data_IF_143169093094
#
_entry.id   IF_143169093094
#
_cell.length_a   1.000
_cell.length_b   1.000
_cell.length_c   1.000
_cell.angle_alpha   90.00
_cell.angle_beta   90.00
_cell.angle_gamma   90.00
#
_symmetry.space_group_name_H-M   'P 1'
#
loop_
_entity.id
_entity.type
_entity.pdbx_description
1 polymer ?
#
# COMPACT_ATOMS: atom_id res chain seq x y z
N UNK A 1 10.26 -14.03 -32.76
CA UNK A 1 9.72 -14.00 -31.48
C UNK A 1 10.39 -15.34 -30.44
N UNK A 2 10.99 -14.97 -29.52
CA UNK A 2 11.88 -15.67 -28.16
C UNK A 2 10.50 -17.29 -28.31
N UNK A 3 11.13 -18.36 -27.89
CA UNK A 3 10.10 -19.08 -27.10
C UNK A 3 11.37 -19.87 -25.76
N UNK A 4 10.60 -20.11 -24.64
CA UNK A 4 11.59 -20.12 -23.63
C UNK A 4 11.28 -21.73 -23.37
N UNK A 5 9.91 -22.26 -23.35
CA UNK A 5 10.09 -23.59 -23.12
C UNK A 5 10.46 -23.97 -21.88
N UNK A 6 10.58 -23.10 -20.51
CA UNK A 6 11.40 -23.56 -19.32
C UNK A 6 10.21 -23.63 -18.01
N UNK A 7 9.80 -24.86 -17.16
CA UNK A 7 8.85 -24.35 -16.30
C UNK A 7 9.62 -24.31 -15.27
N UNK A 8 9.39 -23.77 -14.26
CA UNK A 8 9.76 -23.54 -13.04
C UNK A 8 9.03 -23.96 -11.91
N UNK A 9 9.20 -24.36 -10.59
CA UNK A 9 8.30 -25.08 -9.37
C UNK A 9 9.23 -24.24 -7.88
N UNK A 10 8.27 -23.61 -7.48
CA UNK A 10 8.60 -23.07 -6.29
C UNK A 10 7.52 -23.28 -4.73
N UNK A 11 8.01 -23.31 -3.99
CA UNK A 11 6.78 -23.14 -2.78
C UNK A 11 6.50 -21.46 -2.78
N UNK A 12 4.99 -21.68 -2.80
CA UNK A 12 4.38 -20.27 -2.83
C UNK A 12 4.20 -19.64 -1.24
N UNK A 13 4.63 -18.82 -1.06
CA UNK A 13 4.32 -18.07 0.37
C UNK A 13 2.73 -18.30 0.58
N UNK A 14 2.25 -18.18 1.63
CA UNK A 14 0.91 -18.48 1.81
C UNK A 14 0.20 -17.32 1.95
N UNK A 15 1.43 -16.04 1.90
CA UNK A 15 0.44 -14.74 1.92
C UNK A 15 1.38 -13.78 0.86
N UNK A 16 0.97 -13.52 -0.23
CA UNK A 16 1.34 -12.58 -1.49
C UNK A 16 0.24 -11.96 -2.47
N UNK A 17 0.66 -10.64 -2.63
CA UNK A 17 -0.55 -9.66 -3.50
C UNK A 17 -0.62 -10.23 -5.05
N UNK A 18 0.39 -10.15 -5.47
CA UNK A 18 0.81 -10.34 -7.10
C UNK A 18 1.92 -11.39 -7.58
N UNK A 19 1.53 -12.58 -7.91
CA UNK A 19 2.99 -12.97 -8.78
C UNK A 19 3.35 -12.26 -10.16
N UNK A 20 4.59 -11.54 -10.30
CA UNK A 20 5.15 -10.72 -11.27
C UNK A 20 5.91 -11.37 -12.23
N UNK A 21 5.83 -11.12 -12.88
CA UNK A 21 7.32 -11.65 -14.53
C UNK A 21 8.00 -10.62 -14.70
N UNK A 22 9.01 -10.01 -14.78
CA UNK A 22 9.81 -9.29 -15.69
C UNK A 22 10.43 -9.70 -16.13
N UNK A 23 10.02 -8.93 -17.75
CA UNK A 23 10.88 -9.09 -18.72
C UNK A 23 12.13 -7.99 -18.85
N UNK A 24 13.44 -8.55 -19.03
CA UNK A 24 14.70 -7.98 -19.09
C UNK A 24 15.30 -8.54 -20.54
N UNK A 25 16.16 -6.65 -21.06
CA UNK A 25 16.76 -6.65 -22.04
C UNK A 25 18.18 -6.87 -22.03
N UNK A 26 18.81 -7.94 -21.49
CA UNK A 26 20.36 -7.56 -21.46
C UNK A 26 21.13 -6.99 -22.12
N UNK A 27 21.97 -5.63 -21.62
CA UNK A 27 22.72 -5.01 -21.96
C UNK A 27 24.22 -5.36 -22.30
N UNK A 28 25.03 -6.44 -23.27
CA UNK A 28 25.90 -6.52 -22.77
C UNK A 28 27.60 -5.56 -22.87
N UNK A 29 26.84 -4.68 -23.21
CA UNK A 29 27.80 -3.66 -22.82
C UNK A 29 27.80 -2.45 -21.92
N UNK A 30 26.75 -2.44 -21.39
CA UNK A 30 26.56 -1.60 -20.12
C UNK A 30 26.34 -2.60 -18.78
N UNK A 31 26.90 -3.87 -18.94
CA UNK A 31 26.64 -4.40 -18.17
C UNK A 31 25.62 -4.68 -16.82
N UNK A 32 23.83 -3.90 -17.36
CA UNK A 32 23.00 -3.43 -16.63
C UNK A 32 21.58 -4.16 -17.45
N UNK A 33 21.25 -4.89 -16.88
CA UNK A 33 19.91 -5.49 -17.71
C UNK A 33 18.12 -4.15 -17.58
N UNK A 34 18.05 -3.74 -18.74
CA UNK A 34 17.08 -3.24 -18.92
C UNK A 34 15.92 -3.72 -18.81
N UNK A 35 14.75 -3.22 -18.64
CA UNK A 35 13.59 -3.40 -17.73
C UNK A 35 12.72 -3.58 -18.89
N UNK A 36 12.09 -4.66 -20.07
CA UNK A 36 11.09 -4.13 -20.66
C UNK A 36 9.86 -3.83 -20.12
N UNK A 37 9.47 -4.91 -19.31
CA UNK A 37 8.28 -4.48 -18.88
C UNK A 37 8.04 -5.71 -17.93
N UNK A 38 6.68 -5.89 -17.30
CA UNK A 38 5.99 -7.17 -16.26
C UNK A 38 4.65 -7.09 -16.68
N UNK A 39 3.96 -8.32 -16.50
CA UNK A 39 3.04 -9.06 -16.56
C UNK A 39 2.95 -9.52 -14.65
N UNK A 40 1.70 -8.77 -14.01
CA UNK A 40 1.42 -8.92 -12.69
C UNK A 40 -0.01 -9.88 -12.61
N UNK A 41 0.29 -10.82 -11.92
CA UNK A 41 -1.66 -11.58 -11.56
C UNK A 41 -2.07 -11.50 -10.70
N UNK A 42 -3.02 -11.06 -10.01
CA UNK A 42 -3.09 -11.08 -8.56
C UNK A 42 -3.39 -12.63 -7.72
N UNK A 43 -2.81 -12.62 -6.87
CA UNK A 43 -3.11 -13.38 -5.61
C UNK A 43 -4.51 -14.34 -6.21
N UNK A 44 -5.33 -13.38 -5.72
CA UNK A 44 -7.28 -13.92 -6.18
C UNK A 44 -7.41 -14.14 -7.32
N UNK A 45 -6.84 -13.97 -8.59
CA UNK A 45 -7.47 -14.30 -9.67
C UNK A 45 -6.32 -15.19 -10.45
N UNK A 46 -5.18 -15.90 -9.71
CA UNK A 46 -4.50 -16.71 -10.19
C UNK A 46 -5.19 -18.20 -10.61
N UNK A 47 -6.88 -18.48 -9.94
CA UNK A 47 -6.93 -19.65 -10.23
C UNK A 47 -7.66 -19.69 -11.20
N UNK A 48 -7.81 -18.41 -11.71
CA UNK A 48 -8.76 -18.64 -13.21
C UNK A 48 -7.57 -18.91 -14.38
N UNK A 49 -6.70 -19.05 -14.44
CA UNK A 49 -5.70 -19.41 -15.40
C UNK A 49 -5.13 -20.69 -15.11
N UNK A 50 -5.55 -21.52 -13.80
CA UNK A 50 -4.89 -23.12 -13.82
C UNK A 50 -5.28 -23.68 -14.59
N UNK A 51 -4.02 -24.71 -15.37
CA UNK A 51 -4.18 -25.86 -16.30
C UNK A 51 -4.09 -24.99 -17.71
N UNK A 52 -4.45 -23.47 -18.18
CA UNK A 52 -4.33 -23.16 -19.49
C UNK A 52 -3.15 -22.48 -19.66
N UNK A 53 -3.24 -22.42 -21.14
CA UNK A 53 -2.14 -21.39 -21.52
C UNK A 53 -2.91 -19.88 -21.95
N UNK A 54 -2.13 -18.78 -21.58
CA UNK A 54 -2.91 -17.11 -21.38
C UNK A 54 -1.74 -16.37 -22.23
N UNK A 55 -2.19 -15.61 -22.72
CA UNK A 55 -1.21 -14.24 -23.36
C UNK A 55 -1.90 -13.31 -22.18
N UNK A 56 -1.03 -12.73 -21.79
CA UNK A 56 -1.24 -11.75 -21.19
C UNK A 56 -0.82 -10.07 -21.41
N UNK A 57 -0.88 -8.89 -21.49
CA UNK A 57 -0.22 -8.13 -21.80
C UNK A 57 1.19 -7.75 -21.69
N UNK A 58 2.12 -7.36 -21.80
CA UNK A 58 3.20 -6.90 -20.81
C UNK A 58 2.99 -5.36 -20.27
N UNK A 59 3.15 -4.82 -19.13
CA UNK A 59 2.87 -3.62 -18.53
C UNK A 59 3.92 -2.53 -18.35
N UNK A 60 4.30 -1.31 -18.88
CA UNK A 60 5.82 -0.59 -18.70
C UNK A 60 5.50 -0.87 -17.25
N UNK A 61 7.32 -1.16 -16.74
CA UNK A 61 7.80 -0.59 -15.08
C UNK A 61 7.55 0.48 -14.91
N UNK A 62 6.83 1.06 -13.89
CA UNK A 62 7.30 2.49 -13.45
C UNK A 62 7.53 2.42 -12.15
N UNK A 63 9.05 2.09 -11.36
CA UNK A 63 9.54 2.86 -10.43
C UNK A 63 9.13 3.18 -9.40
N UNK A 64 7.98 4.49 -9.79
CA UNK A 64 7.03 5.05 -9.08
C UNK A 64 5.89 4.39 -8.38
N UNK A 65 5.41 3.49 -9.93
CA UNK A 65 4.37 2.83 -9.74
C UNK A 65 4.37 1.46 -8.93
N UNK A 66 5.51 0.84 -8.86
CA UNK A 66 6.02 -0.21 -8.23
C UNK A 66 5.45 0.19 -6.45
N UNK A 67 4.28 0.34 -5.98
CA UNK A 67 4.22 0.65 -4.66
C UNK A 67 4.69 -0.78 -3.30
N UNK A 68 5.91 -0.97 -3.34
CA UNK A 68 6.45 -2.33 -2.20
C UNK A 68 6.27 -1.79 -0.93
N UNK A 69 5.68 -2.61 -0.11
CA UNK A 69 5.77 -2.87 1.25
C UNK A 69 4.31 -3.10 1.90
N UNK A 70 4.50 -2.89 3.03
CA UNK A 70 3.07 -3.19 4.35
C UNK A 70 3.05 -2.42 4.89
N UNK A 71 1.67 -1.84 5.26
CA UNK A 71 1.69 -0.81 6.37
C UNK A 71 0.69 -1.67 7.73
N UNK A 72 0.79 -1.97 8.86
CA UNK A 72 -0.03 -2.35 9.79
C UNK A 72 -0.44 -0.97 10.78
N UNK A 73 -1.69 -1.06 10.48
CA UNK A 73 -2.78 0.05 11.08
C UNK A 73 -4.04 -0.75 11.69
N UNK A 74 -4.36 0.16 13.05
CA UNK A 74 -5.69 0.26 13.86
C UNK A 74 -6.32 1.18 13.42
N UNK A 75 -7.83 1.09 13.10
CA UNK A 75 -8.93 2.16 13.17
C UNK A 75 -10.24 1.88 14.03
N UNK A 76 -10.06 2.92 14.81
CA UNK A 76 -11.21 2.78 15.53
C UNK A 76 -12.21 3.99 15.13
N UNK A 77 -13.64 3.74 15.63
CA UNK A 77 -14.84 4.92 15.62
C UNK A 77 -15.45 4.39 17.07
N UNK A 78 -15.43 5.70 17.55
CA UNK A 78 -16.38 5.60 19.28
C UNK A 78 -17.13 6.70 19.61
N UNK A 79 -17.76 6.60 20.01
CA UNK A 79 -18.86 7.76 20.21
C UNK A 79 -17.87 8.71 21.74
N UNK A 80 -18.01 10.02 21.78
CA UNK A 80 -17.78 10.72 22.67
C UNK A 80 -18.91 10.93 23.47
N UNK A 81 -19.28 10.36 24.65
CA UNK A 81 -19.95 10.50 25.59
C UNK A 81 -19.76 11.83 26.43
N UNK A 82 -19.92 13.42 26.03
CA UNK A 82 -20.13 14.36 26.94
C UNK A 82 -20.63 14.80 28.59
N UNK A 83 -20.50 14.57 29.21
CA UNK A 83 -21.37 14.42 30.30
C UNK A 83 -22.50 15.60 30.52
N UNK A 84 -23.46 14.68 31.20
CA UNK A 84 -24.63 15.29 31.78
C UNK A 84 -25.34 16.90 31.01
N UNK A 85 -24.97 17.65 30.62
CA UNK A 85 -25.82 19.41 30.63
C UNK A 85 -25.82 19.71 29.20
N UNK A 86 -26.02 18.86 27.72
CA UNK A 86 -26.53 19.57 26.60
C UNK A 86 -26.60 18.56 25.52
N UNK A 87 -28.20 19.01 25.00
CA UNK A 87 -28.83 18.24 24.64
C UNK A 87 -28.30 18.11 23.00
N UNK A 88 -28.12 16.94 22.37
CA UNK A 88 -28.27 16.33 20.98
C UNK A 88 -26.86 17.22 20.25
N UNK A 89 -25.72 16.72 20.71
CA UNK A 89 -24.29 16.89 20.05
C UNK A 89 -23.74 15.53 20.44
N UNK A 90 -24.30 14.14 19.59
CA UNK A 90 -23.55 13.08 19.08
C UNK A 90 -22.14 13.44 18.87
N UNK A 91 -21.11 13.86 19.29
CA UNK A 91 -19.64 14.08 18.71
C UNK A 91 -19.08 12.14 18.87
N UNK A 92 -18.65 11.90 17.46
CA UNK A 92 -18.00 10.77 16.95
C UNK A 92 -16.29 10.79 17.06
N UNK A 93 -15.40 10.04 17.54
CA UNK A 93 -14.06 10.24 17.56
C UNK A 93 -13.71 9.05 16.59
N UNK A 94 -12.84 9.54 15.33
CA UNK A 94 -12.28 8.60 14.53
C UNK A 94 -10.80 8.24 15.13
N UNK A 95 -10.44 7.58 15.25
CA UNK A 95 -8.48 7.32 15.08
C UNK A 95 -8.00 6.63 14.56
N UNK A 96 -6.88 6.62 14.05
CA UNK A 96 -5.77 5.82 12.99
C UNK A 96 -4.97 5.46 14.19
N UNK A 97 -3.89 4.43 14.35
CA UNK A 97 -3.41 3.81 14.68
C UNK A 97 -2.18 3.73 13.55
N UNK A 98 -1.06 4.26 13.30
CA UNK A 98 -0.20 3.47 12.41
C UNK A 98 1.03 3.24 13.12
N UNK A 99 1.50 1.29 13.25
CA UNK A 99 2.27 0.95 14.19
C UNK A 99 3.51 1.16 13.44
N UNK A 100 3.55 0.06 12.74
CA UNK A 100 4.76 -0.12 11.33
C UNK A 100 4.39 -0.12 9.83
N UNK A 101 5.66 -0.20 9.25
CA UNK A 101 5.54 -0.45 8.32
C UNK A 101 6.92 -1.38 7.57
N UNK A 102 6.49 -2.47 6.60
CA UNK A 102 7.68 -3.13 6.12
C UNK A 102 7.92 -3.08 4.78
N UNK A 103 9.20 -3.27 4.47
CA UNK A 103 9.60 -3.52 2.90
C UNK A 103 9.00 -2.57 2.23
N UNK A 104 9.05 -1.07 2.53
CA UNK A 104 9.37 0.04 1.88
C UNK A 104 10.18 0.36 0.67
N UNK A 105 9.73 0.93 -0.58
CA UNK A 105 10.48 1.21 -1.50
C UNK A 105 11.70 2.42 -1.23
N UNK A 106 12.77 1.80 -1.60
CA UNK A 106 13.90 3.08 -1.56
C UNK A 106 13.68 3.38 -2.99
N UNK A 107 13.84 5.13 -2.98
CA UNK A 107 14.01 5.94 -3.74
C UNK A 107 15.05 6.84 -3.84
N UNK A 108 15.92 6.80 -4.69
CA UNK A 108 17.13 8.01 -4.48
C UNK A 108 18.15 7.54 -3.30
N UNK A 109 18.43 6.10 -3.46
CA UNK A 109 19.34 6.05 -2.08
C UNK A 109 18.97 5.81 -0.67
N UNK A 110 17.59 6.90 -0.48
CA UNK A 110 17.31 6.67 1.02
C UNK A 110 15.67 7.08 1.35
N UNK A 111 15.44 6.31 2.71
CA UNK A 111 14.07 6.21 2.49
C UNK A 111 14.02 6.84 4.15
N UNK A 112 12.78 7.80 3.80
CA UNK A 112 12.76 8.89 5.07
C UNK A 112 11.22 8.68 5.15
N UNK A 113 10.76 7.76 5.64
CA UNK A 113 9.18 7.36 5.70
C UNK A 113 8.24 8.57 6.51
N UNK A 114 7.48 8.89 5.99
CA UNK A 114 5.80 9.50 6.59
C UNK A 114 4.60 9.00 6.37
N UNK A 115 3.84 9.04 6.83
CA UNK A 115 1.92 8.83 6.71
C UNK A 115 1.41 10.09 6.69
N UNK A 116 0.01 10.36 5.92
CA UNK A 116 -0.61 11.29 5.75
C UNK A 116 -1.93 10.64 5.61
N UNK A 117 -2.56 11.04 7.07
CA UNK A 117 -4.02 10.50 6.73
C UNK A 117 -5.21 12.24 6.29
N UNK A 118 -5.68 11.89 6.30
CA UNK A 118 -6.53 12.25 5.32
C UNK A 118 -8.09 11.82 5.48
N UNK A 119 -8.89 12.96 6.45
CA UNK A 119 -10.44 12.85 6.52
C UNK A 119 -11.01 13.53 6.01
N UNK A 120 -11.74 13.29 4.64
CA UNK A 120 -12.84 13.71 3.93
C UNK A 120 -14.56 13.43 4.28
N UNK A 121 -14.55 14.43 5.08
CA UNK A 121 -16.05 14.41 5.03
C UNK A 121 -17.20 15.17 3.94
N UNK A 122 -18.72 15.11 4.41
CA UNK A 122 -19.53 14.85 3.10
C UNK A 122 -19.86 16.46 2.23
N UNK A 123 -19.44 16.92 3.13
CA UNK A 123 -19.30 19.04 3.37
C UNK A 123 -18.09 19.27 2.53
N UNK A 124 -17.52 18.14 1.99
CA UNK A 124 -16.08 18.64 1.36
C UNK A 124 -15.15 19.23 1.88
N UNK A 125 -15.58 19.12 3.45
CA UNK A 125 -14.19 19.41 4.50
C UNK A 125 -13.10 18.46 4.46
N UNK A 126 -12.27 18.71 4.65
CA UNK A 126 -10.82 17.81 4.92
C UNK A 126 -10.39 18.33 6.32
N UNK A 127 -9.73 17.36 6.99
CA UNK A 127 -9.06 17.07 7.81
C UNK A 127 -7.34 16.14 7.62
N UNK A 128 -6.47 16.61 7.14
CA UNK A 128 -5.42 16.08 7.43
C UNK A 128 -4.21 16.21 8.89
N UNK A 129 -3.83 15.09 8.83
CA UNK A 129 -2.83 14.63 10.12
C UNK A 129 -1.59 14.08 9.43
N UNK A 130 -0.37 14.09 10.27
CA UNK A 130 0.78 13.16 9.28
C UNK A 130 1.31 12.66 10.67
N UNK A 131 1.86 11.75 10.41
CA UNK A 131 3.45 10.91 11.44
C UNK A 131 4.26 12.14 11.75
N UNK A 132 5.26 11.78 12.34
CA UNK A 132 6.25 12.18 12.44
C UNK A 132 7.56 11.42 11.33
N UNK A 133 8.50 11.91 10.80
CA UNK A 133 9.35 11.39 9.51
C UNK A 133 10.38 10.32 10.57
N UNK A 134 10.83 9.65 10.19
CA UNK A 134 11.08 8.11 10.62
C UNK A 134 12.24 7.94 9.46
N UNK A 135 13.69 8.35 9.70
CA UNK A 135 15.14 8.42 8.83
C UNK A 135 15.68 7.46 8.63
N UNK A 136 15.92 6.84 7.24
CA UNK A 136 16.71 6.21 6.59
C UNK A 136 16.68 4.66 7.14
N UNK A 137 14.77 4.48 6.80
CA UNK A 137 14.44 3.18 7.04
C UNK A 137 13.22 2.60 6.50
N UNK A 138 13.36 1.23 5.19
CA UNK A 138 12.34 0.83 4.74
C UNK A 138 11.31 -0.09 5.92
N UNK A 139 11.63 -0.15 6.85
CA UNK A 139 10.80 -0.82 8.10
C UNK A 139 10.39 -0.04 9.29
N UNK A 140 10.16 1.33 9.03
CA UNK A 140 9.81 2.28 10.41
C UNK A 140 8.34 1.69 11.17
N UNK A 141 9.26 2.12 12.59
CA UNK A 141 8.06 2.33 13.23
C UNK A 141 7.75 3.16 14.41
N UNK A 142 5.87 4.00 13.66
CA UNK A 142 5.83 4.65 13.90
C UNK A 142 4.39 4.93 15.47
N UNK A 143 3.94 3.85 15.78
CA UNK A 143 3.10 3.70 17.11
C UNK A 143 2.56 5.13 17.15
N UNK A 144 1.95 6.12 16.72
CA UNK A 144 1.38 6.91 16.15
C UNK A 144 -0.09 7.25 16.10
N UNK A 145 -0.70 7.31 16.92
CA UNK A 145 -2.35 7.55 16.89
C UNK A 145 -2.64 9.06 16.53
N UNK A 146 -3.53 8.88 15.25
CA UNK A 146 -3.80 9.83 14.82
C UNK A 146 -5.83 10.43 14.92
N UNK A 147 -6.01 11.59 15.64
CA UNK A 147 -6.96 11.11 16.24
C UNK A 147 -7.79 12.13 15.42
N UNK A 148 -9.16 12.15 15.25
CA UNK A 148 -10.21 12.71 14.40
C UNK A 148 -11.72 12.96 14.60
N UNK A 149 -12.21 14.24 15.25
CA UNK A 149 -13.70 14.92 15.66
C UNK A 149 -14.00 14.94 14.54
N UNK A 150 -15.70 14.06 14.99
CA UNK A 150 -16.72 13.72 13.60
C UNK A 150 -18.08 14.49 14.90
N UNK A 151 -17.92 15.67 14.02
CA UNK A 151 -19.48 15.98 14.79
C UNK A 151 -20.94 15.25 13.94
N UNK A 152 -21.78 14.50 14.12
CA UNK A 152 -22.97 14.24 13.72
C UNK A 152 -23.64 15.26 13.59
N UNK A 153 -23.94 16.27 12.82
CA UNK A 153 -25.05 17.40 12.72
C UNK A 153 -26.30 16.55 12.81
N UNK A 154 -27.22 15.46 13.48
CA UNK A 154 -28.90 15.51 13.01
C UNK A 154 -29.82 16.39 12.17
N UNK A 155 -29.62 16.13 11.31
CA UNK A 155 -30.37 16.92 9.66
C UNK A 155 -31.82 16.53 10.83
#
# INVERSE_FOLDING_TARGET
SPFFGEEFQFEVPRKFRYLSLYLYDRDRHLKQDKVLGKVAIKREDLHLYHNKEHWFPIRAVDADSEVQGKAHIEVKFEPVLKGNNELDHHNNRMTVRLLECSDLTIKNGSCDPFAVVTMCYSNSRQEIRRTKVKKKTVSPHFDELLSFEVSTTTL
#
